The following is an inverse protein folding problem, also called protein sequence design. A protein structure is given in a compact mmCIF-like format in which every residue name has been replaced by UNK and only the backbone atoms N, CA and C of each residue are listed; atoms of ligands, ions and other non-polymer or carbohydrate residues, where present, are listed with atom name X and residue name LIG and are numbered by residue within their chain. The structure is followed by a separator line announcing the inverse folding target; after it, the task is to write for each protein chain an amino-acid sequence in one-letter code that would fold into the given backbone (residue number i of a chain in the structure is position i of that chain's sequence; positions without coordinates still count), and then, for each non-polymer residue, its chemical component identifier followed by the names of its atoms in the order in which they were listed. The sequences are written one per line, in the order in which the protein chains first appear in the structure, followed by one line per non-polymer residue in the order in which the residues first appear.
data_IF_430169139285
#
_entry.id   IF_430169139285
#
_cell.length_a   1.000
_cell.length_b   1.000
_cell.length_c   1.000
_cell.angle_alpha   90.00
_cell.angle_beta   90.00
_cell.angle_gamma   90.00
#
_symmetry.space_group_name_H-M   'P 1'
#
loop_
_entity.id
_entity.type
_entity.pdbx_description
1 polymer ?
#
# COMPACT_ATOMS: atom_id res chain seq x y z
N UNK A 1 -59.76 -30.00 44.36
CA UNK A 1 -58.17 -29.61 44.40
C UNK A 1 -57.74 -30.70 42.70
N UNK A 2 -56.91 -29.74 42.49
CA UNK A 2 -56.13 -29.52 41.18
C UNK A 2 -56.27 -30.15 40.46
N UNK A 3 -57.18 -30.12 38.71
CA UNK A 3 -57.04 -29.91 37.85
C UNK A 3 -55.38 -30.26 37.07
N UNK A 4 -54.92 -31.45 36.49
CA UNK A 4 -53.86 -31.29 35.72
C UNK A 4 -53.53 -30.55 34.71
N UNK A 5 -52.61 -29.70 34.77
CA UNK A 5 -52.45 -28.76 33.70
C UNK A 5 -51.39 -29.57 32.67
N UNK A 6 -52.64 -28.61 31.13
CA UNK A 6 -52.37 -29.30 30.28
C UNK A 6 -50.79 -29.09 29.58
N UNK A 7 -50.49 -29.97 29.13
CA UNK A 7 -48.85 -29.83 28.51
C UNK A 7 -50.09 -29.27 26.83
N UNK A 8 -49.10 -27.19 27.08
CA UNK A 8 -49.51 -26.92 25.77
C UNK A 8 -48.36 -27.04 24.84
N UNK A 9 -48.13 -28.22 23.72
CA UNK A 9 -48.14 -28.01 22.55
C UNK A 9 -48.05 -27.18 21.56
N UNK A 10 -47.81 -25.95 21.78
CA UNK A 10 -47.71 -25.04 21.23
C UNK A 10 -46.91 -25.01 19.60
N UNK A 11 -47.78 -25.79 18.72
CA UNK A 11 -47.76 -25.64 17.38
C UNK A 11 -47.49 -24.54 16.56
N UNK A 12 -46.83 -23.66 17.04
CA UNK A 12 -46.64 -22.00 16.16
C UNK A 12 -45.75 -22.20 15.16
N UNK A 13 -46.11 -21.00 14.20
CA UNK A 13 -45.60 -21.54 13.09
C UNK A 13 -43.96 -21.15 13.51
N UNK A 14 -42.82 -21.49 12.09
CA UNK A 14 -41.62 -21.37 12.54
C UNK A 14 -41.22 -20.11 12.54
N UNK A 15 -40.27 -19.33 13.73
CA UNK A 15 -40.10 -18.06 14.03
C UNK A 15 -39.28 -17.49 12.56
N UNK A 16 -39.73 -16.83 11.82
CA UNK A 16 -38.81 -16.04 10.93
C UNK A 16 -37.96 -15.73 10.74
N UNK A 17 -37.64 -15.37 12.53
CA UNK A 17 -35.81 -15.23 12.33
C UNK A 17 -35.14 -16.14 12.25
N UNK A 18 -36.23 -17.28 13.12
CA UNK A 18 -34.75 -18.89 13.00
C UNK A 18 -34.40 -19.23 11.37
N UNK A 19 -36.18 -18.89 10.82
CA UNK A 19 -35.59 -20.01 9.35
C UNK A 19 -34.39 -18.82 8.77
N UNK A 20 -34.50 -17.72 8.96
CA UNK A 20 -33.53 -16.39 8.57
C UNK A 20 -31.76 -16.86 8.69
N UNK A 21 -31.78 -17.14 10.40
CA UNK A 21 -30.40 -17.23 10.36
C UNK A 21 -30.04 -19.18 10.33
N UNK A 22 -31.17 -19.80 10.05
CA UNK A 22 -30.60 -21.40 9.30
C UNK A 22 -30.27 -21.03 8.21
N UNK A 23 -31.19 -20.57 7.53
CA UNK A 23 -30.87 -20.83 6.15
C UNK A 23 -29.65 -19.73 5.49
N UNK A 24 -29.22 -18.92 6.34
CA UNK A 24 -27.84 -17.88 5.94
C UNK A 24 -26.71 -18.89 6.54
N UNK A 25 -26.67 -19.20 7.53
CA UNK A 25 -25.46 -20.81 8.40
C UNK A 25 -25.14 -21.60 7.24
N UNK A 26 -26.65 -22.23 7.02
CA UNK A 26 -26.73 -23.04 5.36
C UNK A 26 -25.90 -22.87 4.42
N UNK A 27 -26.39 -21.75 4.06
CA UNK A 27 -25.86 -20.72 2.77
C UNK A 27 -24.39 -20.90 2.95
N UNK A 28 -24.04 -20.29 4.11
CA UNK A 28 -22.36 -20.18 4.90
C UNK A 28 -21.73 -20.87 4.16
N UNK A 29 -22.18 -21.94 5.27
CA UNK A 29 -21.38 -23.53 5.45
C UNK A 29 -21.05 -23.85 4.29
N UNK A 30 -22.29 -23.88 2.85
CA UNK A 30 -22.26 -24.27 1.61
C UNK A 30 -20.48 -23.33 0.68
N UNK A 31 -20.57 -22.08 0.93
CA UNK A 31 -19.68 -21.33 0.31
C UNK A 31 -18.41 -21.63 0.73
N UNK A 32 -18.44 -21.92 2.25
CA UNK A 32 -16.77 -22.75 2.28
C UNK A 32 -16.45 -24.24 2.65
N UNK A 33 -17.54 -24.82 1.42
CA UNK A 33 -17.74 -25.76 0.99
C UNK A 33 -17.17 -27.12 2.58
N UNK A 34 -18.01 -26.90 3.66
CA UNK A 34 -17.95 -27.73 4.48
C UNK A 34 -19.33 -28.31 4.71
N UNK A 35 -19.13 -29.88 4.61
CA UNK A 35 -20.48 -30.33 4.67
C UNK A 35 -21.06 -31.30 6.10
N UNK A 36 -22.36 -31.20 6.39
CA UNK A 36 -22.77 -31.22 7.40
C UNK A 36 -21.91 -32.63 8.35
N UNK A 37 -21.91 -33.66 7.99
CA UNK A 37 -20.90 -34.62 8.30
C UNK A 37 -19.80 -34.08 8.96
N UNK A 38 -19.12 -33.07 8.44
CA UNK A 38 -17.98 -32.93 9.26
C UNK A 38 -18.31 -31.88 10.24
N UNK A 39 -18.96 -31.28 10.61
CA UNK A 39 -19.54 -30.37 11.67
C UNK A 39 -19.89 -31.55 12.62
N UNK A 40 -20.31 -32.71 12.37
CA UNK A 40 -21.16 -33.54 13.03
C UNK A 40 -19.93 -34.21 13.85
N UNK A 41 -18.72 -34.59 12.94
CA UNK A 41 -17.66 -35.59 13.27
C UNK A 41 -16.76 -34.33 13.98
N UNK A 42 -16.48 -33.32 13.73
CA UNK A 42 -15.81 -32.14 15.08
C UNK A 42 -16.40 -32.00 16.04
N UNK A 43 -17.52 -32.54 16.44
CA UNK A 43 -18.48 -32.53 17.94
C UNK A 43 -18.97 -31.37 18.53
N UNK A 44 -19.08 -30.26 17.56
CA UNK A 44 -19.78 -29.29 17.33
C UNK A 44 -21.26 -28.53 17.73
N UNK A 45 -21.39 -30.18 17.11
CA UNK A 45 -22.87 -30.45 17.09
C UNK A 45 -23.58 -31.48 16.01
N UNK A 46 -24.35 -32.24 16.89
CA UNK A 46 -24.94 -33.50 16.08
C UNK A 46 -25.86 -33.30 14.92
N UNK A 47 -25.49 -34.13 13.48
CA UNK A 47 -26.00 -33.88 12.47
C UNK A 47 -27.46 -33.54 12.16
N UNK A 48 -28.18 -34.19 13.27
CA UNK A 48 -29.90 -34.27 13.25
C UNK A 48 -29.94 -32.64 13.96
N UNK A 49 -29.26 -32.46 15.10
CA UNK A 49 -29.44 -30.82 15.83
C UNK A 49 -28.91 -30.09 14.46
N UNK A 50 -28.20 -29.90 13.33
CA UNK A 50 -27.65 -28.98 13.14
C UNK A 50 -28.62 -28.51 11.47
N UNK A 51 -29.00 -29.79 11.29
CA UNK A 51 -30.50 -30.16 10.15
C UNK A 51 -31.69 -29.39 10.74
N UNK A 52 -31.92 -29.91 11.88
CA UNK A 52 -32.90 -29.09 12.42
C UNK A 52 -32.86 -27.57 12.82
N UNK A 53 -31.63 -27.04 12.54
CA UNK A 53 -30.90 -25.53 13.10
C UNK A 53 -31.51 -24.88 11.48
N UNK A 54 -30.70 -25.27 10.68
CA UNK A 54 -30.73 -25.47 9.41
C UNK A 54 -31.90 -24.81 8.65
N UNK A 55 -32.64 -25.98 8.94
CA UNK A 55 -34.43 -25.45 8.56
C UNK A 55 -34.99 -24.82 9.30
N UNK A 56 -35.13 -24.12 10.56
CA UNK A 56 -35.29 -23.20 11.58
C UNK A 56 -36.45 -23.82 11.92
N UNK A 57 -36.07 -25.34 12.47
CA UNK A 57 -36.86 -25.60 13.64
C UNK A 57 -36.25 -25.91 14.86
N UNK A 58 -35.23 -25.62 15.03
CA UNK A 58 -34.56 -25.32 16.20
C UNK A 58 -33.57 -24.28 17.02
N UNK A 59 -33.25 -24.18 17.80
CA UNK A 59 -32.22 -23.11 17.80
C UNK A 59 -30.87 -23.68 18.66
N UNK A 60 -29.94 -23.72 18.12
CA UNK A 60 -28.73 -24.22 19.44
C UNK A 60 -28.43 -23.68 20.33
N UNK A 61 -28.28 -24.24 21.27
CA UNK A 61 -27.58 -23.15 22.76
C UNK A 61 -26.36 -22.12 22.49
N UNK A 62 -26.47 -20.87 23.37
CA UNK A 62 -25.27 -20.09 22.95
C UNK A 62 -23.96 -20.68 22.61
N UNK A 63 -23.21 -21.72 23.78
CA UNK A 63 -22.13 -22.44 23.23
C UNK A 63 -22.08 -22.99 22.48
N UNK A 64 -22.77 -23.51 21.69
CA UNK A 64 -23.13 -24.43 20.21
C UNK A 64 -23.15 -23.44 18.96
N UNK A 65 -24.10 -22.01 19.07
CA UNK A 65 -23.64 -21.05 18.11
C UNK A 65 -22.77 -20.34 17.83
N UNK A 66 -22.11 -20.08 19.07
CA UNK A 66 -19.95 -19.43 18.97
C UNK A 66 -19.43 -20.15 18.56
N UNK A 67 -19.82 -21.53 18.86
CA UNK A 67 -18.36 -22.83 18.25
C UNK A 67 -18.74 -22.97 16.89
N UNK A 68 -19.94 -22.75 15.75
CA UNK A 68 -20.94 -22.41 14.73
C UNK A 68 -20.34 -21.31 13.93
N UNK A 69 -20.18 -20.59 14.52
CA UNK A 69 -19.88 -18.76 14.48
C UNK A 69 -18.19 -18.94 13.77
N UNK A 70 -17.52 -19.39 14.88
CA UNK A 70 -15.86 -19.60 14.26
C UNK A 70 -15.90 -20.62 13.29
N UNK A 71 -16.26 -21.79 12.98
CA UNK A 71 -16.46 -22.31 12.00
C UNK A 71 -16.91 -21.95 10.77
N UNK A 72 -18.01 -20.99 10.53
CA UNK A 72 -18.50 -20.57 9.20
C UNK A 72 -17.49 -18.98 9.23
N UNK A 73 -16.38 -18.70 10.12
CA UNK A 73 -15.81 -17.76 9.98
C UNK A 73 -16.70 -16.22 10.34
N UNK A 74 -17.52 -16.61 10.97
CA UNK A 74 -18.59 -15.31 11.41
C UNK A 74 -17.85 -14.68 13.00
N UNK A 75 -18.38 -13.26 13.12
CA UNK A 75 -17.92 -12.46 14.06
C UNK A 75 -18.97 -13.04 15.42
N UNK A 76 -18.60 -13.58 16.48
CA UNK A 76 -19.40 -13.76 17.94
C UNK A 76 -20.67 -12.70 17.67
N UNK A 77 -21.68 -13.48 17.95
CA UNK A 77 -23.08 -13.11 17.95
C UNK A 77 -23.42 -12.94 16.41
N UNK A 78 -23.21 -13.42 15.55
CA UNK A 78 -23.49 -12.94 14.02
C UNK A 78 -24.98 -13.96 13.94
N UNK A 79 -25.20 -15.34 14.61
CA UNK A 79 -26.44 -16.42 14.66
C UNK A 79 -27.86 -15.51 14.68
N UNK A 80 -27.48 -14.71 16.28
CA UNK A 80 -28.22 -13.56 16.71
C UNK A 80 -28.49 -12.68 15.98
N UNK A 81 -27.85 -11.50 15.18
CA UNK A 81 -28.20 -10.99 14.46
C UNK A 81 -29.30 -11.60 13.53
N UNK A 82 -28.46 -11.96 12.80
CA UNK A 82 -28.79 -12.77 11.60
C UNK A 82 -30.94 -12.85 12.17
N UNK A 83 -31.21 -13.35 13.45
CA UNK A 83 -32.28 -13.64 13.74
C UNK A 83 -33.16 -12.83 13.93
N UNK A 84 -32.62 -11.76 14.32
CA UNK A 84 -33.59 -10.10 14.47
C UNK A 84 -33.40 -9.60 13.29
N UNK A 85 -32.54 -9.97 11.72
CA UNK A 85 -33.24 -9.63 10.54
C UNK A 85 -31.97 -8.44 10.27
N UNK A 86 -30.75 -8.22 10.80
CA UNK A 86 -29.24 -7.34 10.63
C UNK A 86 -28.82 -8.29 9.51
N UNK A 87 -28.72 -7.22 8.39
CA UNK A 87 -28.36 -7.87 7.35
C UNK A 87 -26.26 -7.80 7.80
N UNK A 88 -25.39 -9.13 7.95
CA UNK A 88 -24.30 -9.57 8.32
C UNK A 88 -23.62 -9.27 7.16
N UNK A 89 -22.95 -7.99 7.25
CA UNK A 89 -21.98 -7.49 5.98
C UNK A 89 -20.52 -8.43 6.59
N UNK A 90 -19.97 -8.97 5.41
CA UNK A 90 -18.55 -9.79 5.93
C UNK A 90 -17.61 -8.24 6.80
N UNK A 91 -17.74 -8.11 7.61
CA UNK A 91 -16.89 -7.53 8.98
C UNK A 91 -15.51 -8.37 8.90
N UNK A 92 -14.49 -7.88 8.09
CA UNK A 92 -13.43 -8.16 8.43
C UNK A 92 -12.96 -8.71 10.45
N UNK A 93 -12.55 -9.45 10.74
CA UNK A 93 -12.07 -9.81 12.18
C UNK A 93 -11.93 -8.89 13.10
N UNK A 94 -12.37 -8.25 13.84
CA UNK A 94 -12.16 -7.06 15.35
C UNK A 94 -10.75 -7.45 15.73
N UNK A 95 -9.48 -6.16 15.23
CA UNK A 95 -8.37 -5.54 15.62
C UNK A 95 -8.10 -6.08 17.12
N UNK A 96 -7.64 -7.26 16.96
CA UNK A 96 -6.86 -7.65 18.04
C UNK A 96 -5.25 -7.37 17.77
N UNK A 97 -4.74 -6.13 18.06
CA UNK A 97 -3.52 -5.73 17.82
C UNK A 97 -2.77 -6.48 16.45
N UNK A 98 -3.34 -6.22 15.04
CA UNK A 98 -2.83 -5.72 14.14
C UNK A 98 -1.38 -5.52 14.11
N UNK A 99 -0.01 -6.42 13.90
CA UNK A 99 1.09 -6.16 13.13
C UNK A 99 0.57 -4.78 11.96
N UNK A 100 1.18 -3.73 11.70
CA UNK A 100 0.75 -2.94 10.90
C UNK A 100 0.16 -3.90 9.18
N UNK A 101 -0.75 -3.89 8.86
CA UNK A 101 -1.35 -4.22 7.95
C UNK A 101 0.16 -3.62 7.15
N UNK A 102 0.30 -5.01 5.94
CA UNK A 102 1.12 -4.45 4.51
C UNK A 102 0.75 -3.30 4.04
N UNK A 103 -0.30 -2.00 3.50
CA UNK A 103 -1.37 -1.26 3.60
C UNK A 103 -0.89 -0.17 4.35
N UNK A 104 -0.82 -0.41 5.99
CA UNK A 104 -0.55 0.65 6.54
C UNK A 104 0.96 0.50 6.53
N UNK A 105 2.08 0.08 6.64
CA UNK A 105 3.32 -0.17 6.03
C UNK A 105 3.89 0.56 4.78
N UNK A 106 3.10 1.20 3.92
CA UNK A 106 3.18 1.47 3.10
C UNK A 106 2.94 2.49 3.11
N UNK A 107 1.83 2.58 3.45
CA UNK A 107 1.08 4.25 3.69
C UNK A 107 2.20 5.49 4.86
N UNK A 108 2.92 4.57 5.99
CA UNK A 108 3.88 5.04 6.58
C UNK A 108 5.00 5.25 5.84
N UNK A 109 5.10 4.37 5.28
CA UNK A 109 6.42 5.00 3.88
C UNK A 109 6.33 6.19 3.17
N UNK A 110 5.24 6.06 2.71
CA UNK A 110 4.84 7.84 1.79
C UNK A 110 4.94 8.43 2.57
N UNK A 111 4.41 8.63 3.94
CA UNK A 111 4.19 9.26 4.72
C UNK A 111 5.69 9.98 5.07
N UNK A 112 6.54 8.96 5.30
CA UNK A 112 7.82 9.05 5.90
C UNK A 112 8.51 9.80 4.31
N UNK A 113 8.81 9.63 3.27
CA UNK A 113 9.01 9.98 1.92
C UNK A 113 8.70 11.64 1.85
N UNK A 114 6.92 12.16 1.81
CA UNK A 114 6.47 13.27 1.94
C UNK A 114 7.25 14.13 2.85
N UNK A 115 7.64 13.74 3.61
CA UNK A 115 7.72 14.33 5.63
C UNK A 115 9.25 14.93 5.17
N UNK A 116 10.39 13.69 4.68
CA UNK A 116 11.47 13.53 4.41
C UNK A 116 11.89 14.86 3.57
N UNK A 117 11.07 15.32 1.83
CA UNK A 117 10.62 16.10 0.86
C UNK A 117 10.59 17.88 1.52
N UNK A 118 9.64 17.46 2.86
CA UNK A 118 9.17 18.94 2.92
C UNK A 118 10.33 19.39 3.64
N UNK A 119 11.04 18.78 4.73
CA UNK A 119 12.49 19.10 5.14
C UNK A 119 13.85 19.11 4.16
N UNK A 120 13.92 18.38 3.01
CA UNK A 120 14.38 19.03 2.24
C UNK A 120 14.12 20.73 1.28
N UNK A 121 12.97 20.75 1.42
CA UNK A 121 12.41 22.38 0.86
C UNK A 121 13.08 23.10 1.83
N UNK A 122 12.85 23.24 3.11
CA UNK A 122 13.64 24.17 4.16
C UNK A 122 14.86 24.02 3.86
N UNK A 123 15.81 23.16 3.16
CA UNK A 123 17.45 23.10 3.28
C UNK A 123 17.00 23.85 1.96
N UNK A 124 16.85 23.58 1.08
CA UNK A 124 16.66 24.35 -0.71
C UNK A 124 16.47 25.87 -0.61
N UNK A 125 15.20 26.19 0.31
CA UNK A 125 15.06 27.67 0.52
C UNK A 125 16.07 28.56 1.11
N UNK A 126 17.20 27.47 2.16
CA UNK A 126 18.03 28.34 2.96
C UNK A 126 19.15 28.19 2.08
N UNK A 127 19.17 27.91 0.79
CA UNK A 127 20.61 27.98 -0.16
C UNK A 127 20.80 29.38 -0.18
N UNK A 128 22.46 29.29 0.05
CA UNK A 128 22.58 31.16 -1.07
C UNK A 128 22.45 31.26 -1.91
N UNK A 129 22.48 32.44 -2.74
CA UNK A 129 22.35 33.10 -3.96
C UNK A 129 22.88 32.19 -5.14
N UNK A 130 23.00 32.18 -6.16
CA UNK A 130 23.27 31.31 -7.22
C UNK A 130 25.15 31.53 -7.33
N UNK A 131 25.50 33.14 -6.80
CA UNK A 131 26.57 33.63 -7.39
C UNK A 131 27.66 33.36 -6.37
N UNK A 132 26.93 32.91 -5.02
CA UNK A 132 27.85 33.11 -3.73
C UNK A 132 28.26 31.49 -4.11
N UNK A 133 30.08 31.38 -3.80
CA UNK A 133 30.82 30.34 -4.05
C UNK A 133 30.10 28.89 -3.12
N UNK A 134 29.55 29.31 -2.20
CA UNK A 134 28.80 28.32 -0.83
C UNK A 134 27.99 27.92 -1.78
N UNK A 135 27.17 27.84 -2.75
CA UNK A 135 26.34 27.66 -3.49
C UNK A 135 26.12 26.26 -3.92
N UNK A 136 27.44 25.95 -5.08
CA UNK A 136 27.74 24.68 -5.75
C UNK A 136 27.84 23.37 -4.68
N UNK A 137 28.72 23.99 -3.85
CA UNK A 137 29.07 22.43 -2.91
C UNK A 137 27.57 21.88 -2.15
N UNK A 138 26.92 23.30 -1.68
CA UNK A 138 25.65 23.14 -1.19
C UNK A 138 24.42 22.80 -1.81
N UNK A 139 24.41 22.99 -3.12
CA UNK A 139 23.22 22.11 -3.69
C UNK A 139 23.26 20.97 -3.67
N UNK A 140 24.76 20.76 -4.77
CA UNK A 140 25.39 18.88 -4.66
C UNK A 140 25.04 18.16 -3.63
N UNK A 141 25.02 18.55 -2.60
CA UNK A 141 24.94 17.59 -1.38
C UNK A 141 23.74 17.33 -1.19
N UNK A 142 22.79 18.85 -1.16
CA UNK A 142 20.98 18.64 -1.70
C UNK A 142 20.66 17.39 -2.52
N UNK A 143 21.50 17.82 -3.65
CA UNK A 143 20.81 16.47 -5.15
C UNK A 143 21.49 15.00 -4.52
N UNK A 144 22.13 14.74 -4.18
CA UNK A 144 23.05 13.83 -3.65
C UNK A 144 22.01 12.85 -2.78
N UNK A 145 21.50 13.76 -1.61
CA UNK A 145 20.75 13.55 -0.15
C UNK A 145 19.42 13.17 -0.88
N UNK A 146 18.59 13.94 -2.12
CA UNK A 146 17.72 13.32 -2.78
C UNK A 146 17.81 12.21 -3.65
N UNK A 147 18.83 11.82 -4.38
CA UNK A 147 19.04 11.01 -4.93
C UNK A 147 19.04 9.26 -4.24
N UNK A 148 19.41 9.91 -2.74
CA UNK A 148 19.23 8.27 -1.97
C UNK A 148 18.17 8.70 -1.62
N UNK A 149 17.42 9.54 -1.53
CA UNK A 149 16.16 9.29 -0.77
C UNK A 149 15.20 8.55 -1.85
N UNK A 150 15.06 9.14 -3.20
CA UNK A 150 14.48 8.44 -4.43
C UNK A 150 15.04 6.61 -4.43
N UNK A 151 16.18 6.27 -4.17
CA UNK A 151 17.16 5.27 -4.48
C UNK A 151 16.40 4.01 -3.07
N UNK A 152 16.35 4.84 -2.02
CA UNK A 152 15.58 3.96 -0.66
C UNK A 152 14.07 3.74 -1.04
N UNK A 153 13.29 5.10 -1.34
CA UNK A 153 11.97 4.89 -1.92
C UNK A 153 11.67 4.11 -3.13
N UNK A 154 12.34 4.14 -3.94
CA UNK A 154 11.83 3.09 -5.15
C UNK A 154 12.87 1.62 -4.87
N UNK A 155 13.56 1.35 -4.34
CA UNK A 155 13.94 0.22 -3.39
C UNK A 155 12.87 -0.32 -3.00
N UNK A 156 11.95 0.39 -1.68
CA UNK A 156 10.92 -0.05 -1.51
C UNK A 156 9.54 -0.18 -1.88
N UNK A 157 9.09 0.46 -3.00
CA UNK A 157 8.43 0.13 -4.02
C UNK A 157 8.05 -1.10 -4.86
N UNK A 158 9.77 -1.39 -4.81
CA UNK A 158 9.69 -2.71 -5.71
C UNK A 158 9.69 -4.04 -4.92
N UNK A 159 10.02 -3.86 -3.29
CA UNK A 159 10.08 -4.71 -2.78
C UNK A 159 8.25 -5.22 -2.41
N UNK A 160 7.69 -3.61 -1.80
CA UNK A 160 6.29 -3.98 -1.37
C UNK A 160 5.53 -3.83 -2.47
N UNK A 161 4.23 -3.55 -2.25
CA UNK A 161 3.18 -3.44 -3.44
C UNK A 161 3.29 -1.62 -3.86
N UNK A 162 3.24 -1.68 -4.88
CA UNK A 162 2.98 -0.02 -5.45
C UNK A 162 2.18 0.29 -5.27
N UNK A 163 1.54 1.42 -4.56
CA UNK A 163 0.36 2.27 -4.34
C UNK A 163 0.19 3.43 -4.83
N UNK A 164 -0.47 3.82 -4.87
CA UNK A 164 -0.98 5.55 -5.54
C UNK A 164 -0.07 6.42 -4.93
N UNK A 165 -0.23 6.06 -3.55
CA UNK A 165 0.66 7.35 -2.57
C UNK A 165 2.47 6.55 -2.48
N UNK A 166 2.68 6.20 -2.66
CA UNK A 166 3.72 6.02 -2.85
C UNK A 166 4.43 6.26 -4.25
N UNK A 167 3.72 5.97 -5.38
CA UNK A 167 3.79 6.91 -6.58
C UNK A 167 3.81 8.50 -6.41
N UNK A 168 2.72 8.93 -5.62
CA UNK A 168 2.88 10.36 -5.71
C UNK A 168 4.03 10.72 -4.76
N UNK A 169 4.26 10.24 -4.08
CA UNK A 169 5.89 10.69 -3.21
C UNK A 169 6.54 10.24 -3.51
N UNK A 170 7.11 9.49 -4.44
CA UNK A 170 8.58 9.34 -5.71
C UNK A 170 8.18 10.75 -6.44
N UNK A 171 7.10 11.00 -7.31
CA UNK A 171 6.79 11.98 -7.91
C UNK A 171 6.81 13.08 -7.39
N UNK A 172 7.15 13.39 -6.18
CA UNK A 172 7.22 14.38 -5.32
C UNK A 172 8.22 14.68 -5.10
N UNK A 173 9.28 13.77 -4.88
CA UNK A 173 11.05 13.63 -4.61
C UNK A 173 11.39 13.74 -6.10
N UNK A 174 10.76 13.35 -7.19
CA UNK A 174 11.30 13.57 -8.82
C UNK A 174 11.26 14.86 -9.15
N UNK A 175 10.46 15.94 -8.67
CA UNK A 175 9.53 17.21 -9.05
C UNK A 175 10.43 17.74 -7.85
N UNK A 176 11.01 17.48 -6.85
CA UNK A 176 11.73 18.56 -6.76
C UNK A 176 13.23 18.31 -6.50
N UNK A 177 13.89 16.96 -7.06
CA UNK A 177 15.10 16.57 -7.53
C UNK A 177 15.35 17.70 -8.52
N UNK A 178 14.36 17.52 -9.82
CA UNK A 178 14.16 18.30 -10.98
C UNK A 178 14.59 19.95 -11.10
N UNK A 179 13.49 20.57 -9.66
CA UNK A 179 13.33 21.62 -9.82
C UNK A 179 15.13 22.73 -9.28
N UNK A 180 15.46 21.95 -8.26
CA UNK A 180 16.57 21.76 -7.61
C UNK A 180 17.92 21.98 -8.65
N UNK A 181 17.68 20.47 -9.65
CA UNK A 181 18.98 20.83 -10.46
C UNK A 181 19.14 21.48 -11.70
N UNK A 182 17.61 22.57 -11.86
CA UNK A 182 17.61 23.31 -12.88
C UNK A 182 17.98 24.36 -12.11
N UNK A 183 17.70 24.36 -10.70
CA UNK A 183 18.38 25.93 -10.33
C UNK A 183 20.01 25.71 -10.35
N UNK A 184 20.43 24.35 -9.93
CA UNK A 184 21.84 24.35 -9.89
C UNK A 184 22.41 24.72 -10.95
N UNK A 185 22.31 24.19 -12.37
CA UNK A 185 22.42 24.34 -13.89
C UNK A 185 23.17 25.75 -13.91
N UNK A 186 22.30 26.14 -13.45
CA UNK A 186 22.52 28.14 -13.69
C UNK A 186 23.37 28.52 -13.14
N UNK A 187 23.73 27.82 -11.69
CA UNK A 187 25.26 28.89 -11.38
C UNK A 187 26.74 28.71 -12.19
N UNK A 188 27.16 29.80 -12.18
CA UNK A 188 28.51 29.84 -12.79
C UNK A 188 29.39 28.35 -12.41
N UNK A 189 29.14 28.45 -11.57
CA UNK A 189 30.29 26.81 -10.98
C UNK A 189 29.61 25.53 -11.09
N UNK A 190 28.38 25.56 -12.07
CA UNK A 190 27.64 24.71 -12.19
C UNK A 190 28.63 23.33 -12.38
N UNK A 191 28.32 22.24 -11.97
CA UNK A 191 29.08 21.22 -12.62
C UNK A 191 28.67 19.95 -13.69
N UNK A 192 29.46 19.47 -14.63
CA UNK A 192 29.02 19.11 -15.79
C UNK A 192 28.15 18.38 -16.14
N UNK A 193 27.84 17.63 -14.49
CA UNK A 193 26.49 16.59 -14.67
C UNK A 193 25.09 17.23 -14.66
N UNK A 194 25.26 18.33 -13.41
CA UNK A 194 24.06 19.42 -13.58
C UNK A 194 24.21 20.41 -15.24
N UNK A 195 25.04 20.75 -15.62
CA UNK A 195 24.63 21.27 -16.81
C UNK A 195 24.24 20.22 -18.31
N UNK A 196 24.37 19.25 -18.43
CA UNK A 196 24.20 17.88 -18.58
C UNK A 196 22.31 17.77 -18.83
N UNK A 197 22.76 17.50 -17.61
CA UNK A 197 21.14 17.45 -17.09
C UNK A 197 20.25 18.21 -17.54
N UNK A 198 20.17 19.53 -17.53
CA UNK A 198 19.48 20.75 -17.79
C UNK A 198 19.15 20.53 -19.25
N UNK A 199 20.71 20.73 -20.24
CA UNK A 199 20.43 20.89 -21.42
C UNK A 199 19.77 19.31 -22.08
N UNK A 200 19.80 18.25 -21.35
CA UNK A 200 19.00 17.42 -21.99
C UNK A 200 17.85 17.65 -21.76
N UNK A 201 17.35 18.03 -20.61
CA UNK A 201 16.00 18.32 -20.42
C UNK A 201 14.83 19.35 -20.98
N UNK A 202 16.12 20.67 -21.33
CA UNK A 202 15.22 21.26 -22.16
C UNK A 202 15.16 20.71 -23.80
N UNK A 203 16.19 20.35 -24.11
CA UNK A 203 15.90 19.46 -25.63
C UNK A 203 15.14 18.20 -25.06
N UNK A 204 14.65 17.85 -24.02
CA UNK A 204 13.52 16.51 -24.20
C UNK A 204 14.28 15.54 -24.88
N UNK A 205 15.61 15.61 -24.61
CA UNK A 205 16.19 13.92 -24.47
C UNK A 205 16.20 12.79 -23.48
N UNK A 206 16.02 11.54 -23.52
CA UNK A 206 16.46 10.29 -23.50
C UNK A 206 17.93 10.37 -23.14
N UNK A 207 18.34 9.68 -21.62
CA UNK A 207 19.72 9.02 -21.28
C UNK A 207 20.45 8.37 -22.70
N UNK A 208 19.37 7.28 -23.50
CA UNK A 208 19.98 6.51 -24.54
C UNK A 208 20.41 7.82 -25.75
N UNK A 209 19.69 8.65 -26.01
CA UNK A 209 19.38 9.94 -27.66
C UNK A 209 20.93 10.62 -26.85
N UNK A 210 20.97 11.05 -25.94
CA UNK A 210 22.11 11.46 -25.40
C UNK A 210 23.62 11.24 -25.26
N UNK A 211 23.46 9.90 -25.21
CA UNK A 211 24.86 8.87 -24.92
C UNK A 211 25.09 8.86 -26.28
N UNK A 212 23.96 8.56 -27.98
CA UNK A 212 24.25 8.57 -29.01
C UNK A 212 24.69 9.81 -29.28
N UNK A 213 24.32 10.55 -28.89
CA UNK A 213 24.53 12.22 -29.59
C UNK A 213 25.79 12.65 -28.91
N UNK A 214 26.28 11.94 -28.40
CA UNK A 214 27.89 12.32 -27.31
C UNK A 214 28.80 11.34 -27.59
N UNK A 215 28.27 10.42 -28.43
CA UNK A 215 29.10 9.01 -28.66
C UNK A 215 29.74 8.32 -27.33
N UNK A 216 29.09 8.50 -26.42
CA UNK A 216 29.36 7.90 -25.14
C UNK A 216 28.21 6.64 -24.57
N UNK A 217 29.25 5.71 -23.69
CA UNK A 217 27.76 4.93 -23.15
C UNK A 217 26.89 5.79 -22.29
N UNK A 218 26.08 4.82 -22.58
CA UNK A 218 24.95 5.41 -21.31
C UNK A 218 24.69 5.57 -20.16
N UNK A 219 25.95 4.41 -19.17
CA UNK A 219 26.54 4.43 -17.91
C UNK A 219 27.25 5.91 -17.62
N UNK A 220 27.91 6.23 -18.66
CA UNK A 220 28.50 7.44 -18.44
C UNK A 220 28.06 8.99 -18.42
N UNK A 221 26.94 9.17 -18.98
CA UNK A 221 25.84 9.63 -19.63
C UNK A 221 25.21 9.77 -17.44
N UNK A 222 24.75 8.41 -17.26
CA UNK A 222 24.41 8.65 -16.09
C UNK A 222 25.32 8.68 -14.68
N UNK A 223 26.55 8.11 -14.98
CA UNK A 223 27.98 8.46 -13.89
C UNK A 223 27.71 9.95 -13.73
N UNK A 224 27.82 10.74 -15.10
CA UNK A 224 27.69 12.54 -14.69
C UNK A 224 26.92 13.17 -14.45
N UNK A 225 25.47 12.80 -14.48
CA UNK A 225 24.33 13.57 -13.97
C UNK A 225 24.27 12.94 -12.31
N UNK A 226 24.90 11.70 -11.76
CA UNK A 226 24.76 11.37 -10.55
C UNK A 226 26.29 11.81 -9.81
N UNK A 227 27.01 12.59 -10.67
CA UNK A 227 28.18 13.30 -10.02
C UNK A 227 29.14 12.61 -9.47
N UNK A 228 29.25 11.33 -10.29
CA UNK A 228 30.16 10.29 -10.24
C UNK A 228 31.60 10.31 -11.03
N UNK A 229 32.53 9.82 -10.98
CA UNK A 229 33.83 9.98 -11.55
C UNK A 229 33.11 9.46 -13.33
N UNK A 230 33.36 10.05 -13.86
CA UNK A 230 33.84 9.93 -16.05
C UNK A 230 34.87 9.39 -16.12
N UNK A 231 35.59 8.83 -17.20
CA UNK A 231 36.84 8.83 -17.68
C UNK A 231 36.51 10.29 -18.39
N UNK A 232 38.08 10.77 -18.60
CA UNK A 232 38.30 12.32 -19.39
C UNK A 232 37.86 12.61 -20.85
N UNK A 233 38.23 11.12 -21.69
CA UNK A 233 37.26 11.47 -22.43
C UNK A 233 35.65 11.40 -22.61
N UNK A 234 35.08 10.76 -22.32
CA UNK A 234 33.57 10.75 -22.19
C UNK A 234 33.20 11.96 -21.49
N UNK A 235 33.90 12.42 -20.10
CA UNK A 235 33.87 13.82 -19.87
C UNK A 235 33.93 15.17 -21.17
N UNK A 236 34.90 15.35 -21.85
CA UNK A 236 35.22 16.09 -23.09
C UNK A 236 33.82 16.36 -24.06
N UNK A 237 33.83 14.57 -24.26
CA UNK A 237 32.48 14.34 -25.40
C UNK A 237 31.01 14.94 -24.93
N UNK A 238 30.94 14.99 -23.54
CA UNK A 238 30.17 15.54 -22.78
C UNK A 238 30.21 17.01 -22.84
N UNK A 239 30.44 17.57 -22.48
CA UNK A 239 31.08 19.18 -22.54
C UNK A 239 30.54 19.39 -23.82
N UNK A 240 31.19 18.89 -24.93
CA UNK A 240 31.15 19.40 -26.52
C UNK A 240 29.52 19.16 -26.90
N UNK A 241 28.99 18.19 -26.28
CA UNK A 241 27.48 18.03 -26.47
C UNK A 241 26.98 19.27 -25.78
N UNK A 242 27.24 19.53 -24.49
CA UNK A 242 26.59 20.58 -23.21
C UNK A 242 26.71 21.84 -24.43
N UNK A 243 27.81 22.22 -24.86
CA UNK A 243 28.08 23.51 -25.45
C UNK A 243 27.51 23.72 -26.90
N UNK A 244 27.09 22.72 -27.33
CA UNK A 244 26.06 22.17 -28.56
C UNK A 244 24.47 22.72 -28.48
N UNK A 245 23.97 22.36 -27.26
CA UNK A 245 22.77 22.22 -26.64
C UNK A 245 22.32 23.63 -25.78
N UNK A 246 22.98 24.25 -26.07
CA UNK A 246 22.99 25.51 -25.15
C UNK A 246 23.21 27.43 -25.69
#
# INVERSE_FOLDING_TARGET
MTNPEPVDQSTGAPDPGMVRAGAAAAARRRELNISQRSLASSGIINAGALIAFEKGRSWPRERTRAKLEEVLKWPPGTIARLRRGEVVRPVAPPETTSAPSDGDEVSLLAQAVVTAVGGFGSTVASLPPVEDPAFTPRVTAVLSDLRQLEAVAARAARIGRVTPALIKALGTVRRLYDDVMLRAATAPQATLGQRLYAARREANLTVEETAQAAGVGEAAIQQAESEQSVPAADAEAIEALVAQLR
#
